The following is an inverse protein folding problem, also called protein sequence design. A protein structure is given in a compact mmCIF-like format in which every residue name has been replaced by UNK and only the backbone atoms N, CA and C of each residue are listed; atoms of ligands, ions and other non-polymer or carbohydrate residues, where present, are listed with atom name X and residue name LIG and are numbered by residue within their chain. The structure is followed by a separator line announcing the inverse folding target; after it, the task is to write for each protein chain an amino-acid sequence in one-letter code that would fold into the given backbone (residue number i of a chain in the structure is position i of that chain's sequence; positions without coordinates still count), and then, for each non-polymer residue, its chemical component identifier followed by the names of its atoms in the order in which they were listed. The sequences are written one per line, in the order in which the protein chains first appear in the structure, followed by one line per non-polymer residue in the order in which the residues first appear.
data_IF_503219010511
#
_entry.id   IF_503219010511
#
_cell.length_a   1.000
_cell.length_b   1.000
_cell.length_c   1.000
_cell.angle_alpha   90.00
_cell.angle_beta   90.00
_cell.angle_gamma   90.00
#
_symmetry.space_group_name_H-M   'P 1'
#
loop_
_entity.id
_entity.type
_entity.pdbx_description
1 polymer ?
#
# COMPACT_ATOMS: atom_id res chain seq x y z
N UNK A 1 36.53 5.27 -8.14
CA UNK A 1 35.49 4.20 -8.70
C UNK A 1 35.36 3.32 -7.82
N UNK A 2 34.39 3.50 -7.25
CA UNK A 2 33.17 2.40 -6.42
C UNK A 2 32.97 1.08 -7.02
N UNK A 3 33.36 0.47 -6.38
CA UNK A 3 33.35 -1.27 -6.57
C UNK A 3 31.65 -1.41 -6.09
N UNK A 4 31.03 -1.55 -7.04
CA UNK A 4 29.43 -1.63 -6.70
C UNK A 4 29.43 -3.44 -6.33
N UNK A 5 29.81 -3.73 -5.11
CA UNK A 5 29.64 -5.13 -4.97
C UNK A 5 27.78 -5.38 -4.69
N UNK A 6 27.60 -5.28 -6.51
CA UNK A 6 25.90 -6.13 -6.86
C UNK A 6 25.77 -7.35 -7.20
N UNK A 7 27.01 -7.88 -6.71
CA UNK A 7 27.25 -9.75 -6.88
C UNK A 7 27.48 -10.15 -5.22
N UNK A 8 27.12 -11.21 -4.71
CA UNK A 8 27.51 -12.11 -3.76
C UNK A 8 28.73 -12.80 -4.63
N UNK A 9 29.92 -12.41 -3.68
CA UNK A 9 31.28 -12.05 -4.18
C UNK A 9 31.55 -13.88 -4.79
N UNK A 10 31.80 -13.92 -5.94
CA UNK A 10 32.34 -15.20 -6.73
C UNK A 10 32.68 -16.06 -5.50
N UNK A 11 32.31 -17.18 -5.37
CA UNK A 11 32.23 -18.32 -4.07
C UNK A 11 33.25 -19.18 -5.07
N UNK A 12 34.16 -20.31 -5.12
CA UNK A 12 34.45 -21.46 -5.79
C UNK A 12 33.61 -22.63 -5.62
N UNK A 13 32.83 -22.39 -4.23
CA UNK A 13 31.46 -23.26 -4.33
C UNK A 13 30.57 -22.93 -4.85
N UNK A 14 30.43 -22.25 -5.71
CA UNK A 14 29.34 -21.91 -6.60
C UNK A 14 29.02 -23.29 -7.94
N UNK A 15 29.96 -23.67 -7.96
CA UNK A 15 29.74 -24.68 -8.90
C UNK A 15 29.04 -26.21 -8.23
N UNK A 16 29.31 -26.18 -7.07
CA UNK A 16 28.52 -27.21 -6.18
C UNK A 16 27.03 -27.11 -6.18
N UNK A 17 26.94 -25.67 -5.77
CA UNK A 17 25.37 -24.70 -5.59
C UNK A 17 24.73 -24.91 -6.13
N UNK A 18 25.11 -24.85 -7.77
CA UNK A 18 24.62 -24.37 -8.98
C UNK A 18 24.05 -26.33 -9.55
N UNK A 19 24.46 -27.09 -8.91
CA UNK A 19 24.02 -28.33 -9.48
C UNK A 19 22.59 -28.69 -9.21
N UNK A 20 22.17 -28.44 -7.65
CA UNK A 20 20.33 -28.78 -7.32
C UNK A 20 19.97 -27.97 -8.49
N UNK A 21 20.55 -26.43 -8.77
CA UNK A 21 19.46 -25.66 -9.95
C UNK A 21 19.26 -25.99 -11.05
N UNK A 22 20.40 -26.54 -11.68
CA UNK A 22 20.63 -26.78 -12.90
C UNK A 22 19.84 -28.06 -13.43
N UNK A 23 19.71 -29.20 -12.38
CA UNK A 23 18.66 -30.00 -12.20
C UNK A 23 17.70 -30.13 -11.87
N UNK A 24 17.34 -28.59 -11.41
CA UNK A 24 15.79 -28.29 -11.33
C UNK A 24 15.18 -27.96 -12.47
N UNK A 25 15.85 -27.17 -13.08
CA UNK A 25 15.74 -26.31 -14.30
C UNK A 25 15.70 -27.41 -15.30
N UNK A 26 16.48 -27.85 -15.50
CA UNK A 26 16.62 -29.24 -16.95
C UNK A 26 15.19 -29.91 -16.81
N UNK A 27 15.35 -30.48 -15.73
CA UNK A 27 13.68 -31.07 -15.68
C UNK A 27 12.51 -30.57 -15.52
N UNK A 28 12.75 -29.56 -15.21
CA UNK A 28 11.41 -28.51 -15.34
C UNK A 28 11.16 -27.60 -16.92
N UNK A 29 12.17 -27.89 -17.60
CA UNK A 29 12.20 -26.93 -18.89
C UNK A 29 11.90 -26.02 -19.39
N UNK A 30 11.94 -24.90 -18.02
CA UNK A 30 11.36 -24.20 -18.37
C UNK A 30 11.98 -22.42 -18.09
N UNK A 31 11.92 -21.75 -18.68
CA UNK A 31 12.46 -20.78 -19.31
C UNK A 31 12.33 -19.03 -17.69
N UNK A 32 13.38 -18.52 -17.77
CA UNK A 32 13.15 -17.42 -17.12
C UNK A 32 12.12 -16.71 -16.80
N UNK A 33 11.96 -16.60 -17.64
CA UNK A 33 10.48 -15.69 -17.80
C UNK A 33 9.00 -16.33 -16.69
N UNK A 34 8.75 -17.86 -17.27
CA UNK A 34 8.19 -18.70 -16.66
C UNK A 34 8.57 -18.76 -15.11
N UNK A 35 9.76 -19.29 -14.53
CA UNK A 35 10.19 -19.61 -13.49
C UNK A 35 9.62 -17.87 -12.50
N UNK A 36 10.22 -16.91 -13.06
CA UNK A 36 9.42 -15.35 -12.55
C UNK A 36 8.01 -15.64 -12.62
N UNK A 37 7.51 -15.68 -13.12
CA UNK A 37 5.93 -16.06 -12.64
C UNK A 37 5.62 -16.91 -11.96
N UNK A 38 6.15 -17.88 -12.38
CA UNK A 38 5.48 -18.94 -10.88
C UNK A 38 5.93 -18.39 -9.63
N UNK A 39 6.74 -18.07 -9.38
CA UNK A 39 7.42 -17.05 -7.83
C UNK A 39 6.19 -15.83 -7.87
N UNK A 40 5.74 -15.36 -8.60
CA UNK A 40 5.45 -13.91 -8.84
C UNK A 40 3.73 -15.01 -8.12
N UNK A 41 2.78 -15.49 -8.92
CA UNK A 41 2.13 -15.97 -8.07
C UNK A 41 1.95 -16.78 -7.35
N UNK A 42 2.67 -17.78 -6.64
CA UNK A 42 3.05 -18.07 -5.46
C UNK A 42 3.06 -16.80 -4.29
N UNK A 43 3.96 -16.07 -4.42
CA UNK A 43 4.27 -14.80 -3.80
C UNK A 43 3.15 -14.06 -3.44
N UNK A 44 2.18 -13.76 -4.39
CA UNK A 44 0.67 -13.27 -4.46
C UNK A 44 0.05 -14.18 -3.43
N UNK A 45 -0.58 -15.24 -3.95
CA UNK A 45 -1.29 -16.33 -2.85
C UNK A 45 -0.63 -16.23 -1.36
N UNK A 46 0.46 -15.80 -1.23
CA UNK A 46 1.39 -16.13 0.08
C UNK A 46 0.86 -14.75 0.59
N UNK A 47 1.50 -13.63 0.04
CA UNK A 47 1.09 -12.04 0.27
C UNK A 47 -0.30 -11.88 0.77
N UNK A 48 -1.50 -12.53 0.62
CA UNK A 48 -2.77 -12.48 0.40
C UNK A 48 -3.25 -12.45 1.67
N UNK A 49 -2.83 -13.70 2.36
CA UNK A 49 -2.80 -14.41 3.33
C UNK A 49 -1.90 -13.56 4.59
N UNK A 50 -1.12 -12.78 4.82
CA UNK A 50 -0.23 -11.72 5.32
C UNK A 50 -1.10 -10.73 6.05
N UNK A 51 -1.33 -10.68 7.12
CA UNK A 51 -1.95 -9.79 7.87
C UNK A 51 -1.36 -8.78 8.46
N UNK A 52 -0.45 -7.79 8.15
CA UNK A 52 0.50 -6.69 9.16
C UNK A 52 -0.67 -5.73 9.85
N UNK A 53 0.19 -5.38 10.76
CA UNK A 53 -0.57 -4.43 11.51
C UNK A 53 0.38 -3.10 11.55
N UNK A 54 0.11 -2.25 11.99
CA UNK A 54 0.71 -1.01 11.30
C UNK A 54 2.32 -0.82 11.44
N UNK A 55 3.22 -1.26 13.21
CA UNK A 55 4.71 -1.36 13.12
C UNK A 55 4.74 -2.04 12.21
N UNK A 56 4.31 -4.03 11.59
CA UNK A 56 4.82 -5.00 10.97
C UNK A 56 5.25 -4.37 9.77
N UNK A 57 4.08 -3.42 9.15
CA UNK A 57 4.18 -2.33 7.67
C UNK A 57 5.40 -1.45 7.73
N UNK A 58 5.59 -0.83 9.06
CA UNK A 58 6.78 -0.10 9.14
C UNK A 58 8.37 -0.98 8.91
N UNK A 59 7.88 -2.09 9.38
CA UNK A 59 9.22 -2.74 9.96
C UNK A 59 9.90 -3.56 8.12
N UNK A 60 8.51 -3.98 7.71
CA UNK A 60 8.26 -4.81 6.52
C UNK A 60 9.19 -3.47 5.07
N UNK A 61 8.39 -2.25 5.17
CA UNK A 61 8.97 -1.23 4.49
C UNK A 61 10.35 -1.04 4.43
N UNK A 62 10.84 -0.86 5.96
CA UNK A 62 12.18 -0.94 6.16
C UNK A 62 12.76 -1.72 5.30
N UNK A 63 12.60 -2.58 5.77
CA UNK A 63 13.06 -4.32 5.10
C UNK A 63 13.49 -4.33 3.66
N UNK A 64 11.96 -3.83 3.08
CA UNK A 64 12.01 -3.46 1.81
C UNK A 64 12.86 -2.72 0.72
N UNK A 65 12.99 -1.09 1.30
CA UNK A 65 13.80 -0.34 1.16
C UNK A 65 15.75 -0.66 1.23
N UNK A 66 16.10 -2.07 2.36
CA UNK A 66 17.02 -2.27 2.44
C UNK A 66 17.61 -3.36 1.51
N UNK A 67 16.21 -4.14 0.92
CA UNK A 67 16.95 -5.18 0.07
C UNK A 67 18.44 -4.52 -1.58
N UNK A 68 19.60 -5.30 -0.74
CA UNK A 68 20.28 -4.47 -1.85
C UNK A 68 20.62 -5.94 -2.81
N UNK A 69 19.99 -6.32 -3.81
CA UNK A 69 20.13 -7.27 -4.76
C UNK A 69 20.03 -6.75 -6.22
N UNK A 70 20.33 -7.70 -7.19
CA UNK A 70 19.88 -7.14 -8.55
C UNK A 70 18.62 -7.16 -8.92
N UNK A 71 17.91 -7.84 -8.72
CA UNK A 71 16.16 -7.73 -8.87
C UNK A 71 15.91 -5.98 -8.26
N UNK A 72 15.89 -6.43 -6.97
CA UNK A 72 15.95 -5.08 -6.26
C UNK A 72 16.06 -3.96 -6.88
N UNK A 73 17.59 -3.72 -7.05
CA UNK A 73 18.01 -2.40 -7.77
C UNK A 73 17.21 -2.57 -9.24
N UNK A 74 17.27 -2.57 -10.20
CA UNK A 74 16.63 -3.14 -11.04
C UNK A 74 14.53 -2.30 -11.12
N UNK A 75 14.37 -2.93 -9.90
CA UNK A 75 12.70 -2.83 -9.56
C UNK A 75 12.61 -1.75 -9.36
N UNK A 76 13.25 -1.36 -8.45
CA UNK A 76 13.23 -0.07 -7.20
C UNK A 76 13.27 0.86 -8.40
N UNK A 77 14.50 0.74 -9.04
CA UNK A 77 15.07 2.31 -10.24
C UNK A 77 13.67 2.41 -10.79
N UNK A 78 12.27 2.05 -11.29
CA UNK A 78 11.52 2.22 -11.58
C UNK A 78 10.05 2.66 -10.91
N UNK A 79 10.47 3.06 -9.17
CA UNK A 79 9.21 2.70 -8.54
C UNK A 79 9.22 4.72 -8.30
N UNK A 80 10.60 5.53 -8.41
CA UNK A 80 9.78 6.73 -8.97
C UNK A 80 8.64 7.83 -9.54
N UNK A 81 8.55 7.09 -10.66
CA UNK A 81 8.11 7.04 -11.87
C UNK A 81 6.40 6.74 -11.69
N UNK A 82 5.10 7.46 -11.51
CA UNK A 82 4.14 7.28 -11.56
C UNK A 82 3.30 6.54 -12.84
N UNK A 83 4.19 6.11 -13.78
CA UNK A 83 3.95 5.96 -15.22
C UNK A 83 4.29 4.54 -15.78
N UNK A 84 5.03 3.28 -14.41
CA UNK A 84 4.77 2.18 -14.72
C UNK A 84 4.70 1.69 -14.03
N UNK A 85 3.57 0.26 -14.62
CA UNK A 85 3.26 -0.58 -14.70
C UNK A 85 3.65 -1.40 -13.33
N UNK A 86 3.21 -2.64 -12.62
CA UNK A 86 4.15 -3.69 -11.99
C UNK A 86 4.62 -4.39 -13.12
N UNK A 87 3.85 -4.75 -14.28
CA UNK A 87 4.17 -5.89 -15.42
C UNK A 87 5.20 -5.02 -16.42
N UNK A 88 5.61 -3.68 -16.15
CA UNK A 88 6.41 -2.77 -16.90
C UNK A 88 7.66 -2.83 -15.97
N UNK A 89 7.89 -3.02 -14.72
CA UNK A 89 8.96 -3.20 -13.81
C UNK A 89 9.10 -4.55 -14.16
N UNK A 90 8.46 -5.58 -14.11
CA UNK A 90 9.19 -6.81 -14.73
C UNK A 90 9.59 -7.26 -16.04
N UNK A 91 9.31 -6.45 -16.98
CA UNK A 91 9.65 -6.82 -18.17
C UNK A 91 10.85 -5.64 -18.08
N UNK A 92 11.18 -4.42 -17.31
CA UNK A 92 12.62 -3.63 -17.59
C UNK A 92 13.39 -5.16 -16.46
N UNK A 93 12.86 -5.57 -15.29
CA UNK A 93 13.70 -6.82 -14.45
C UNK A 93 14.53 -7.75 -15.94
N UNK A 94 13.55 -8.73 -16.54
CA UNK A 94 14.22 -9.43 -17.16
C UNK A 94 15.14 -8.74 -18.73
N UNK A 95 14.35 -7.56 -18.83
CA UNK A 95 15.91 -7.32 -20.12
C UNK A 95 16.96 -7.17 -19.22
N UNK A 96 17.37 -6.73 -18.29
CA UNK A 96 18.02 -6.30 -17.62
C UNK A 96 19.33 -7.63 -17.25
N UNK A 97 18.27 -8.43 -16.58
CA UNK A 97 18.68 -9.74 -16.33
C UNK A 97 19.48 -10.41 -17.93
N UNK A 98 18.71 -10.04 -18.96
CA UNK A 98 18.87 -10.74 -20.39
C UNK A 98 20.22 -9.86 -20.87
N UNK A 99 20.49 -8.77 -20.66
CA UNK A 99 21.82 -7.65 -20.85
C UNK A 99 22.71 -8.59 -20.32
N UNK A 100 22.63 -8.73 -19.00
CA UNK A 100 23.72 -9.16 -18.09
C UNK A 100 24.09 -10.90 -18.46
N UNK A 101 23.35 -11.54 -18.71
CA UNK A 101 23.56 -12.79 -19.06
C UNK A 101 24.05 -13.16 -20.15
N UNK A 102 23.70 -12.50 -21.08
CA UNK A 102 24.79 -12.12 -22.41
C UNK A 102 26.02 -11.37 -22.40
N UNK A 103 26.21 -11.06 -21.31
CA UNK A 103 27.99 -10.37 -20.91
C UNK A 103 28.68 -11.47 -19.98
N UNK A 104 28.17 -12.55 -19.89
CA UNK A 104 28.60 -13.91 -19.44
C UNK A 104 29.17 -14.79 -20.33
N UNK A 105 30.29 -15.25 -19.65
CA UNK A 105 31.34 -16.05 -20.57
C UNK A 105 31.03 -17.26 -20.72
N UNK A 106 30.50 -17.21 -19.35
CA UNK A 106 30.65 -18.96 -18.49
C UNK A 106 29.27 -19.55 -18.35
N UNK A 107 29.33 -20.76 -18.96
CA UNK A 107 27.77 -21.70 -18.60
C UNK A 107 27.69 -21.44 -17.27
N UNK A 108 28.66 -21.54 -16.02
CA UNK A 108 28.41 -21.86 -14.81
C UNK A 108 28.06 -20.34 -14.18
N UNK A 109 28.74 -18.75 -14.49
CA UNK A 109 28.06 -17.96 -14.40
C UNK A 109 26.46 -17.58 -14.66
N UNK A 110 26.37 -18.26 -15.65
CA UNK A 110 24.64 -18.04 -16.27
C UNK A 110 24.13 -18.22 -15.32
N UNK A 111 24.40 -19.46 -14.82
CA UNK A 111 23.42 -20.39 -13.52
C UNK A 111 23.28 -19.61 -12.43
N UNK A 112 24.64 -19.15 -11.84
CA UNK A 112 24.78 -18.10 -10.82
C UNK A 112 24.09 -16.59 -10.71
N UNK A 113 23.47 -16.33 -12.20
CA UNK A 113 22.73 -14.83 -12.46
C UNK A 113 21.57 -15.19 -12.25
N UNK A 114 21.43 -16.80 -12.47
CA UNK A 114 19.97 -16.63 -12.80
C UNK A 114 19.32 -17.14 -11.40
N UNK A 115 20.07 -18.22 -11.00
CA UNK A 115 19.88 -18.35 -9.16
C UNK A 115 19.56 -16.48 -8.37
N UNK A 116 20.53 -16.06 -8.44
CA UNK A 116 20.78 -14.53 -7.50
C UNK A 116 19.66 -13.94 -7.89
N UNK A 117 19.68 -14.01 -9.87
CA UNK A 117 17.98 -13.33 -10.48
C UNK A 117 17.00 -13.70 -9.64
N UNK A 118 16.70 -14.99 -9.23
CA UNK A 118 15.27 -15.64 -8.99
C UNK A 118 14.74 -15.19 -7.13
N UNK A 119 15.73 -15.80 -7.12
CA UNK A 119 16.13 -15.48 -5.11
C UNK A 119 16.01 -14.07 -4.85
N UNK A 120 16.33 -13.13 -5.45
CA UNK A 120 16.16 -11.57 -5.59
C UNK A 120 15.04 -11.33 -5.73
N UNK A 121 14.43 -11.46 -6.71
CA UNK A 121 12.53 -11.44 -6.82
C UNK A 121 11.87 -12.21 -6.07
N UNK A 122 12.49 -12.90 -5.39
CA UNK A 122 11.16 -13.80 -4.48
C UNK A 122 11.09 -13.65 -3.39
N UNK A 123 12.54 -12.29 -2.56
CA UNK A 123 12.70 -11.84 -1.31
C UNK A 123 12.07 -10.51 -2.10
N UNK A 124 12.07 -9.84 -3.09
CA UNK A 124 12.08 -7.86 -3.28
C UNK A 124 10.19 -8.21 -3.24
N UNK A 125 9.72 -9.50 -4.36
CA UNK A 125 8.45 -9.34 -4.74
C UNK A 125 7.75 -9.49 -3.14
N UNK A 126 8.32 -10.55 -1.97
CA UNK A 126 7.37 -10.66 -1.17
C UNK A 126 7.15 -9.30 -0.24
N UNK A 127 8.44 -9.13 -0.07
CA UNK A 127 7.68 -7.80 0.71
C UNK A 127 7.40 -6.52 -0.16
N UNK A 128 7.51 -6.70 -1.65
CA UNK A 128 6.34 -5.42 -2.29
C UNK A 128 5.17 -5.99 -2.61
N UNK A 129 5.04 -7.12 -2.29
CA UNK A 129 3.43 -7.62 -2.03
C UNK A 129 2.67 -7.57 -1.19
N UNK A 130 3.35 -8.02 0.09
CA UNK A 130 2.43 -7.51 1.71
C UNK A 130 2.78 -5.87 1.70
N UNK A 131 3.19 -5.19 1.02
CA UNK A 131 3.33 -3.76 1.34
C UNK A 131 2.47 -3.63 0.14
N UNK A 132 2.36 -3.76 -0.98
CA UNK A 132 1.69 -3.23 -2.50
C UNK A 132 0.49 -3.82 -2.68
N UNK A 133 0.31 -4.74 -2.81
CA UNK A 133 -0.61 -5.69 -3.06
C UNK A 133 -1.79 -5.71 -2.00
N UNK A 134 -1.75 -5.96 -0.86
CA UNK A 134 -2.94 -5.26 -0.32
C UNK A 134 -2.66 -4.46 -0.08
N UNK A 135 -3.16 -3.26 -0.90
CA UNK A 135 -3.78 -2.38 -1.43
C UNK A 135 -3.15 -0.87 -2.68
N UNK A 136 -3.36 -0.87 -3.49
CA UNK A 136 -3.48 0.97 -4.16
C UNK A 136 -4.12 1.33 -3.10
N UNK A 137 -3.77 2.09 -2.15
CA UNK A 137 -4.31 3.20 -1.12
C UNK A 137 -5.07 3.47 -1.26
N UNK A 138 -6.47 2.48 -0.74
CA UNK A 138 -7.74 3.03 -0.72
C UNK A 138 -7.56 4.54 -0.07
N UNK A 139 -7.99 5.44 -0.62
CA UNK A 139 -8.40 7.01 0.14
C UNK A 139 -9.21 6.47 1.27
N UNK A 140 -8.77 5.88 2.25
CA UNK A 140 -9.68 5.85 3.74
C UNK A 140 -9.85 7.36 4.21
N UNK A 141 -11.14 7.41 5.25
CA UNK A 141 -11.26 8.62 5.55
C UNK A 141 -10.37 8.87 6.61
N UNK A 142 -9.74 7.96 7.47
CA UNK A 142 -8.63 7.77 7.89
C UNK A 142 -6.89 8.44 7.33
N UNK A 143 -7.05 7.96 6.50
CA UNK A 143 -6.06 8.39 5.69
C UNK A 143 -6.26 9.66 4.80
N UNK A 144 -6.82 10.54 5.42
CA UNK A 144 -7.70 12.16 4.99
C UNK A 144 -7.00 12.59 6.56
N UNK A 145 -7.28 12.46 7.55
CA UNK A 145 -7.36 12.91 8.70
C UNK A 145 -5.67 12.66 9.50
N UNK A 146 -5.43 13.89 9.74
CA UNK A 146 -3.78 14.54 10.25
C UNK A 146 -3.39 13.59 10.85
N UNK A 147 -3.75 12.86 11.74
CA UNK A 147 -3.35 11.36 12.44
C UNK A 147 -4.48 10.21 12.48
N UNK A 148 -4.13 9.13 13.07
CA UNK A 148 -5.07 8.18 13.45
C UNK A 148 -5.78 8.67 14.91
N UNK A 149 -5.05 9.10 15.97
CA UNK A 149 -5.69 9.55 17.14
C UNK A 149 -6.89 10.67 16.69
N UNK A 150 -6.51 11.60 15.95
CA UNK A 150 -7.68 12.45 15.30
C UNK A 150 -9.10 12.38 14.80
N UNK A 151 -8.69 10.97 14.11
CA UNK A 151 -9.69 9.94 13.00
C UNK A 151 -10.83 9.52 14.53
N UNK A 152 -9.65 8.92 15.62
CA UNK A 152 -10.82 8.08 16.76
C UNK A 152 -11.03 9.27 17.02
N UNK A 153 -10.55 10.33 17.71
CA UNK A 153 -11.37 11.49 18.22
C UNK A 153 -12.86 11.50 17.79
N UNK A 154 -12.37 12.11 16.36
CA UNK A 154 -14.00 12.61 15.39
C UNK A 154 -15.18 11.10 16.07
N UNK A 155 -14.70 10.05 14.95
CA UNK A 155 -15.30 9.14 15.20
C UNK A 155 -16.06 8.39 16.88
N UNK A 156 -15.60 8.86 17.98
CA UNK A 156 -15.68 8.73 19.11
C UNK A 156 -17.55 9.90 19.56
N UNK A 157 -17.18 11.10 19.11
CA UNK A 157 -17.43 12.07 18.99
C UNK A 157 -18.43 12.00 18.10
N UNK A 158 -18.86 11.39 16.77
CA UNK A 158 -20.01 11.23 16.42
C UNK A 158 -20.77 10.08 16.68
N UNK A 159 -19.89 9.23 17.51
CA UNK A 159 -20.85 7.94 17.94
C UNK A 159 -21.91 8.08 19.08
N UNK A 160 -20.61 9.10 19.99
CA UNK A 160 -21.55 9.95 21.04
C UNK A 160 -23.04 10.41 21.29
N UNK A 161 -22.79 11.32 20.28
CA UNK A 161 -24.05 12.05 19.37
C UNK A 161 -24.86 11.27 18.85
N UNK A 162 -24.99 10.01 18.63
CA UNK A 162 -25.54 9.11 17.65
C UNK A 162 -26.10 9.60 15.85
N UNK A 163 -24.97 9.61 15.52
CA UNK A 163 -24.56 10.61 13.96
C UNK A 163 -24.44 9.07 13.13
N UNK A 164 -23.74 8.41 14.39
CA UNK A 164 -23.45 6.87 13.16
C UNK A 164 -24.06 5.97 14.14
N UNK A 165 -24.95 5.30 12.95
CA UNK A 165 -26.13 4.11 13.67
C UNK A 165 -24.91 2.79 13.74
N UNK A 166 -25.92 1.62 14.46
CA UNK A 166 -25.58 0.32 15.24
C UNK A 166 -24.12 -0.12 13.90
N UNK A 167 -24.82 0.15 12.30
CA UNK A 167 -23.50 -0.18 11.46
C UNK A 167 -22.45 0.55 11.02
N UNK A 168 -21.90 1.57 12.05
CA UNK A 168 -21.30 2.87 11.82
C UNK A 168 -21.39 3.02 10.29
N UNK A 169 -22.84 3.27 10.05
CA UNK A 169 -22.91 4.57 9.12
C UNK A 169 -23.55 5.77 9.47
N UNK A 170 -22.88 6.94 8.77
CA UNK A 170 -23.28 8.21 8.60
C UNK A 170 -24.76 8.33 8.34
N UNK A 171 -25.29 9.01 9.65
CA UNK A 171 -27.01 9.19 9.35
C UNK A 171 -27.16 10.74 10.15
N UNK A 172 -26.69 11.50 8.90
CA UNK A 172 -27.14 12.60 8.72
C UNK A 172 -26.94 13.32 7.35
N UNK A 173 -27.56 14.77 7.17
CA UNK A 173 -27.61 15.48 5.85
C UNK A 173 -26.31 15.49 5.89
N UNK A 174 -25.77 15.68 4.30
CA UNK A 174 -25.27 16.57 3.40
C UNK A 174 -24.30 17.76 4.01
N UNK A 175 -24.84 18.57 3.81
CA UNK A 175 -24.72 20.33 4.39
C UNK A 175 -24.68 19.95 5.56
N UNK A 176 -24.49 19.48 6.35
CA UNK A 176 -24.40 19.33 8.21
C UNK A 176 -22.85 18.46 8.15
N UNK A 177 -22.96 17.87 7.66
CA UNK A 177 -21.12 16.93 7.88
C UNK A 177 -20.23 18.16 6.82
N UNK A 178 -20.95 18.49 5.87
CA UNK A 178 -20.02 19.45 5.22
C UNK A 178 -19.54 21.10 6.11
N UNK A 179 -20.58 21.62 7.21
CA UNK A 179 -20.14 22.33 8.13
C UNK A 179 -19.10 21.66 8.80
N UNK A 180 -19.24 20.44 9.24
CA UNK A 180 -18.15 19.75 10.39
C UNK A 180 -16.99 19.57 9.68
N UNK A 181 -16.94 19.25 8.85
CA UNK A 181 -15.71 18.82 7.65
C UNK A 181 -14.51 20.35 7.34
N UNK A 182 -15.15 21.59 7.29
CA UNK A 182 -15.59 22.95 6.66
C UNK A 182 -14.69 23.52 8.62
N UNK A 183 -15.48 23.38 9.32
CA UNK A 183 -14.47 23.22 10.74
C UNK A 183 -13.53 22.76 11.23
N UNK A 184 -13.35 21.46 11.28
CA UNK A 184 -12.03 20.86 11.22
C UNK A 184 -10.94 21.17 10.36
N UNK A 185 -11.45 21.29 9.06
CA UNK A 185 -9.99 22.28 8.15
C UNK A 185 -9.62 23.83 8.51
N UNK A 186 -10.52 24.11 9.33
CA UNK A 186 -10.42 26.10 9.16
C UNK A 186 -9.10 25.58 10.62
N UNK A 187 -9.67 24.69 11.60
CA UNK A 187 -8.83 24.77 12.91
C UNK A 187 -7.88 23.80 12.22
N UNK A 188 -6.68 23.58 11.24
CA UNK A 188 -5.68 22.48 10.93
C UNK A 188 -6.01 21.89 10.76
N UNK A 189 -6.95 20.76 11.65
CA UNK A 189 -7.10 19.05 11.69
C UNK A 189 -7.21 18.10 10.78
N UNK A 190 -7.73 19.05 9.13
CA UNK A 190 -7.77 17.98 8.70
C UNK A 190 -7.09 19.29 7.06
N UNK A 191 -6.00 18.71 6.46
CA UNK A 191 -5.42 19.96 5.48
C UNK A 191 -5.29 19.59 4.20
N UNK A 192 -5.64 20.34 3.38
CA UNK A 192 -5.44 20.23 2.02
C UNK A 192 -5.62 19.56 0.96
N UNK A 193 -7.05 18.84 1.64
CA UNK A 193 -7.90 17.63 0.98
C UNK A 193 -8.98 18.85 0.39
N UNK A 194 -9.61 18.15 -0.64
CA UNK A 194 -10.81 18.73 -1.46
C UNK A 194 -12.07 17.54 -0.78
N UNK A 195 -13.26 18.70 -0.72
CA UNK A 195 -14.67 17.72 -0.16
C UNK A 195 -14.85 17.08 -0.73
N UNK A 196 -14.72 16.74 -1.99
CA UNK A 196 -15.21 15.53 -2.95
C UNK A 196 -14.31 13.89 -2.56
N UNK A 197 -13.38 14.15 -2.20
CA UNK A 197 -12.20 13.36 -1.60
C UNK A 197 -12.48 12.85 -0.54
N UNK A 198 -12.79 13.76 0.51
CA UNK A 198 -13.21 13.16 1.90
C UNK A 198 -14.27 12.48 1.53
N UNK A 199 -15.72 12.75 1.08
CA UNK A 199 -16.73 12.28 0.82
C UNK A 199 -16.67 11.17 -0.15
N UNK A 200 -15.49 10.47 -1.47
CA UNK A 200 -15.20 9.45 -1.86
C UNK A 200 -15.13 8.16 -0.85
N UNK A 201 -14.29 8.66 0.28
CA UNK A 201 -13.17 8.14 1.25
C UNK A 201 -14.52 7.34 2.61
N UNK A 202 -15.27 8.56 2.23
CA UNK A 202 -16.76 8.01 3.88
C UNK A 202 -17.70 6.91 3.06
N UNK A 203 -17.89 7.35 2.17
CA UNK A 203 -18.85 6.11 1.28
C UNK A 203 -17.96 4.69 1.19
N UNK A 204 -16.92 5.01 0.73
CA UNK A 204 -15.46 3.36 1.08
C UNK A 204 -15.61 2.83 2.46
N UNK A 205 -15.38 3.75 3.58
CA UNK A 205 -15.21 3.42 4.91
C UNK A 205 -16.47 2.82 5.65
N UNK A 206 -17.77 3.57 5.51
CA UNK A 206 -18.55 3.98 6.68
C UNK A 206 -19.84 3.38 5.92
N UNK A 207 -20.03 3.26 4.79
CA UNK A 207 -21.24 2.77 3.59
C UNK A 207 -22.32 3.89 3.87
N UNK A 208 -21.70 5.19 3.42
CA UNK A 208 -22.85 6.41 3.38
C UNK A 208 -23.12 6.20 2.36
N UNK A 209 -24.66 5.95 2.58
CA UNK A 209 -25.96 6.24 1.75
C UNK A 209 -26.05 8.18 1.59
N UNK A 210 -25.90 8.42 0.14
CA UNK A 210 -26.45 9.52 -0.17
C UNK A 210 -28.08 9.73 0.03
N UNK A 211 -28.65 9.68 0.93
CA UNK A 211 -29.87 10.18 1.09
C UNK A 211 -30.19 11.19 -0.23
N UNK A 212 -30.96 10.50 -0.99
CA UNK A 212 -31.54 11.33 -2.31
C UNK A 212 -32.57 12.59 -1.14
N UNK A 213 -33.06 12.28 -0.10
CA UNK A 213 -34.40 12.44 0.54
C UNK A 213 -33.67 13.96 1.66
N UNK A 214 -32.15 14.16 0.89
CA UNK A 214 -31.90 15.82 1.13
C UNK A 214 -32.89 16.88 0.12
N UNK A 215 -33.66 16.18 -0.38
CA UNK A 215 -34.93 17.00 -1.10
C UNK A 215 -36.57 16.38 -0.67
N UNK A 216 -36.66 15.44 0.42
CA UNK A 216 -37.77 15.08 0.35
C UNK A 216 -37.85 14.70 1.86
N UNK A 217 -38.60 15.74 2.45
CA UNK A 217 -39.31 16.07 3.83
C UNK A 217 -39.74 14.59 5.07
N UNK A 218 -38.29 13.53 5.73
CA UNK A 218 -39.20 12.59 6.17
C UNK A 218 -38.01 12.32 7.64
N UNK A 219 -36.62 13.04 7.70
CA UNK A 219 -35.62 12.97 8.19
C UNK A 219 -35.68 13.99 8.70
N UNK A 220 -35.84 14.44 10.11
CA UNK A 220 -35.59 15.18 10.76
C UNK A 220 -34.36 16.39 10.71
N UNK A 221 -34.38 17.04 10.35
CA UNK A 221 -32.68 17.98 10.24
C UNK A 221 -32.90 18.39 11.31
N UNK A 222 -30.92 17.89 11.66
CA UNK A 222 -30.62 18.31 13.29
C UNK A 222 -31.11 19.54 13.57
N UNK A 223 -31.34 19.97 14.94
CA UNK A 223 -32.03 21.20 15.14
C UNK A 223 -31.03 21.62 15.81
N UNK A 224 -30.73 23.37 15.70
CA UNK A 224 -29.80 24.43 16.01
C UNK A 224 -29.11 23.69 17.25
N UNK A 225 -29.74 23.10 18.58
CA UNK A 225 -29.06 22.75 19.42
C UNK A 225 -28.29 21.31 19.23
N UNK A 226 -28.54 20.15 18.55
CA UNK A 226 -27.52 19.25 18.09
C UNK A 226 -26.67 19.57 17.29
N UNK A 227 -26.64 20.99 16.41
CA UNK A 227 -25.87 20.90 15.57
C UNK A 227 -24.55 21.57 16.76
N UNK A 228 -25.23 22.78 17.08
CA UNK A 228 -24.11 23.34 18.38
C UNK A 228 -23.49 22.53 19.74
N UNK A 229 -24.36 21.30 19.98
CA UNK A 229 -23.72 20.33 20.54
C UNK A 229 -22.86 19.51 19.78
N UNK A 230 -22.89 19.00 18.97
CA UNK A 230 -21.76 18.47 18.12
C UNK A 230 -20.48 19.72 17.76
N UNK A 231 -20.57 20.40 17.75
CA UNK A 231 -19.48 21.88 17.07
C UNK A 231 -18.78 21.46 18.65
N UNK A 232 -19.21 21.90 19.74
CA UNK A 232 -18.83 21.98 21.17
C UNK A 232 -18.14 20.74 21.82
N UNK A 233 -18.67 19.42 21.47
CA UNK A 233 -17.74 18.21 21.90
C UNK A 233 -17.02 18.53 21.03
N UNK A 234 -16.78 18.77 19.48
CA UNK A 234 -15.82 18.92 18.42
C UNK A 234 -14.80 19.54 19.00
N UNK A 235 -15.04 20.66 19.90
CA UNK A 235 -14.33 21.81 19.94
C UNK A 235 -13.13 21.25 21.22
N UNK A 236 -14.28 20.63 22.28
CA UNK A 236 -13.56 20.19 23.61
C UNK A 236 -12.86 19.34 23.02
N UNK A 237 -13.32 17.97 22.54
CA UNK A 237 -12.07 16.56 22.10
C UNK A 237 -11.02 17.00 21.67
N UNK A 238 -11.10 17.94 20.96
CA UNK A 238 -9.92 18.27 19.89
C UNK A 238 -8.96 19.61 20.53
N UNK A 239 -9.72 20.24 21.59
CA UNK A 239 -8.87 20.84 22.28
C UNK A 239 -9.00 22.37 21.93
N UNK A 240 -9.92 22.78 20.88
CA UNK A 240 -9.78 23.78 20.01
C UNK A 240 -11.11 25.15 20.67
N UNK A 241 -10.46 26.53 20.68
CA UNK A 241 -11.18 27.43 21.23
C UNK A 241 -11.39 28.12 19.88
N UNK A 242 -13.11 28.63 19.87
CA UNK A 242 -14.28 28.63 19.35
C UNK A 242 -13.75 29.49 18.11
#
# INVERSE_FOLDING_TARGET
MKQNNLYLKYNPGAEIIAIPFIVSRIIKGKNIKELLYEIINALREKAANVKLNELEKFESQIEYNNIENFFATHFKALENSNEHTFEDKIKYCLKKYAKESKSLLSAANTVVLEENFLKGAQETLFYYFIINENKKPKKTFQSIFANKENYNKFISVMKNNFYLNGNNKFDIPIIFFAGVLTFLKKKGLIKNVKNIDIIKALKTDFDFEISTASFSNGMPYPTKEEEKKLFDDLSIEFMIKY
#
